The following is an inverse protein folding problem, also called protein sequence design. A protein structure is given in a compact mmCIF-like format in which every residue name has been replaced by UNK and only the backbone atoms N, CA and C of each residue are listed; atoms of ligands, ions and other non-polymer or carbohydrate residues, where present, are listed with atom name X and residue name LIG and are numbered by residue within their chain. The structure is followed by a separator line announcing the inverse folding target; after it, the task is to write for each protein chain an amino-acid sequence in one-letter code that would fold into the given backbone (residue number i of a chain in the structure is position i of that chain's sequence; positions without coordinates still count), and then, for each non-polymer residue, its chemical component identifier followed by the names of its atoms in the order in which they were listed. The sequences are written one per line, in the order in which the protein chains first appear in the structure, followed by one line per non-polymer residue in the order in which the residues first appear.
data_IF_254271790147
#
_entry.id   IF_254271790147
#
_cell.length_a   1.000
_cell.length_b   1.000
_cell.length_c   1.000
_cell.angle_alpha   90.00
_cell.angle_beta   90.00
_cell.angle_gamma   90.00
#
_symmetry.space_group_name_H-M   'P 1'
#
loop_
_entity.id
_entity.type
_entity.pdbx_description
1 polymer ?
#
# COMPACT_ATOMS: atom_id res chain seq x y z
N UNK A 1 36.98 -62.06 8.58
CA UNK A 1 37.71 -61.18 8.71
C UNK A 1 37.08 -59.57 8.42
N UNK A 2 36.39 -59.06 9.41
CA UNK A 2 35.10 -57.87 9.20
C UNK A 2 35.87 -56.81 8.78
N UNK A 3 35.48 -55.98 7.65
CA UNK A 3 35.29 -54.36 7.37
C UNK A 3 34.84 -53.90 7.53
N UNK A 4 33.99 -53.31 8.59
CA UNK A 4 33.03 -52.23 9.04
C UNK A 4 32.72 -51.37 7.80
N UNK A 5 31.79 -50.95 6.79
CA UNK A 5 31.31 -49.90 6.30
C UNK A 5 30.67 -48.49 6.98
N UNK A 6 31.26 -47.57 7.85
CA UNK A 6 30.39 -46.51 8.19
C UNK A 6 29.80 -45.85 7.37
N UNK A 7 28.48 -45.68 7.45
CA UNK A 7 27.69 -44.81 6.71
C UNK A 7 27.70 -43.01 7.44
N UNK A 8 28.12 -42.26 7.00
CA UNK A 8 28.00 -41.01 7.28
C UNK A 8 26.56 -40.22 6.64
N UNK A 9 25.89 -40.31 7.74
CA UNK A 9 24.98 -39.67 8.08
C UNK A 9 24.84 -37.95 7.76
N UNK A 10 24.63 -37.66 6.65
CA UNK A 10 24.32 -36.22 5.91
C UNK A 10 23.16 -35.49 6.70
N UNK A 11 22.92 -34.94 8.21
CA UNK A 11 21.65 -34.40 8.27
C UNK A 11 21.25 -33.40 7.67
N UNK A 12 20.11 -33.24 7.23
CA UNK A 12 19.55 -31.78 6.34
C UNK A 12 18.95 -30.77 7.65
N UNK A 13 19.78 -29.85 7.34
CA UNK A 13 19.06 -28.68 7.91
C UNK A 13 18.83 -27.84 6.99
N UNK A 14 17.68 -27.86 6.17
CA UNK A 14 17.01 -26.42 5.72
C UNK A 14 16.13 -25.74 6.17
N UNK A 15 16.23 -25.03 7.58
CA UNK A 15 15.68 -23.97 8.40
C UNK A 15 14.60 -23.42 6.85
N UNK A 16 13.72 -24.17 6.86
CA UNK A 16 12.51 -22.77 6.25
C UNK A 16 12.11 -21.59 7.09
N UNK A 17 12.13 -20.83 6.99
CA UNK A 17 11.92 -19.45 7.11
C UNK A 17 10.53 -19.33 6.68
N UNK A 18 9.87 -19.51 7.27
CA UNK A 18 8.32 -19.29 6.85
C UNK A 18 8.36 -17.81 7.63
N UNK A 19 8.26 -16.81 6.84
CA UNK A 19 8.21 -15.50 7.64
C UNK A 19 6.70 -15.07 7.29
N UNK A 20 5.82 -15.63 8.59
CA UNK A 20 4.24 -15.58 8.55
C UNK A 20 4.40 -13.77 8.77
N UNK A 21 4.25 -13.04 8.02
CA UNK A 21 3.97 -11.71 8.35
C UNK A 21 2.28 -11.72 8.23
N UNK A 22 1.40 -12.60 9.25
CA UNK A 22 0.25 -12.29 9.64
C UNK A 22 -0.21 -11.08 9.86
N UNK A 23 -0.69 -10.23 8.51
CA UNK A 23 -1.28 -9.09 9.21
C UNK A 23 -2.41 -8.99 9.90
N UNK A 24 -1.94 -8.34 11.16
CA UNK A 24 -2.76 -8.45 12.54
C UNK A 24 -3.99 -7.51 12.45
N UNK A 25 -5.18 -8.24 12.05
CA UNK A 25 -6.57 -7.69 11.71
C UNK A 25 -6.77 -6.99 12.90
N UNK A 26 -6.79 -6.13 13.63
CA UNK A 26 -6.65 -5.07 14.47
C UNK A 26 -8.51 -5.19 14.72
N UNK A 27 -8.74 -5.17 16.23
CA UNK A 27 -10.57 -5.30 15.83
C UNK A 27 -11.30 -3.79 16.30
N UNK A 28 -11.79 -3.08 14.94
CA UNK A 28 -12.48 -2.27 14.81
C UNK A 28 -12.42 -0.68 15.05
N UNK A 29 -13.43 0.20 14.78
CA UNK A 29 -12.87 1.74 14.79
C UNK A 29 -12.88 2.07 16.47
N UNK A 30 -12.92 0.96 17.41
CA UNK A 30 -12.69 1.82 18.90
C UNK A 30 -11.06 1.51 18.66
N UNK A 31 -10.54 0.92 18.15
CA UNK A 31 -9.00 0.32 18.16
C UNK A 31 -8.40 1.65 17.04
N UNK A 32 -8.77 1.31 16.01
CA UNK A 32 -8.39 2.78 14.90
C UNK A 32 -8.68 3.86 15.76
N UNK A 33 -9.91 3.97 16.72
CA UNK A 33 -9.84 5.60 17.39
C UNK A 33 -8.79 6.27 18.16
N UNK A 34 -8.15 4.71 19.25
CA UNK A 34 -7.24 4.83 20.44
C UNK A 34 -6.00 5.22 19.27
N UNK A 35 -5.60 5.29 17.87
CA UNK A 35 -4.20 5.12 17.82
C UNK A 35 -4.46 6.36 16.43
N UNK A 36 -5.42 6.62 15.98
CA UNK A 36 -5.59 8.20 15.20
C UNK A 36 -6.59 9.01 15.48
N UNK A 37 -6.80 10.29 15.00
CA UNK A 37 -7.73 11.08 15.18
C UNK A 37 -8.93 11.13 13.74
N UNK A 38 -10.16 10.87 14.46
CA UNK A 38 -10.73 10.47 13.68
C UNK A 38 -12.12 11.03 14.25
N UNK A 39 -12.67 11.94 13.78
CA UNK A 39 -13.68 13.46 14.12
C UNK A 39 -14.62 13.73 13.19
N UNK A 40 -15.92 14.52 13.25
CA UNK A 40 -16.39 15.32 12.62
C UNK A 40 -16.02 16.16 11.70
N UNK A 41 -14.31 16.78 11.97
CA UNK A 41 -13.60 17.66 11.36
C UNK A 41 -12.68 16.93 10.60
N UNK A 42 -12.53 15.76 10.05
CA UNK A 42 -11.68 14.80 9.98
C UNK A 42 -11.90 14.75 8.20
N UNK A 43 -10.39 15.65 7.64
CA UNK A 43 -10.61 15.85 6.10
C UNK A 43 -10.82 14.91 4.94
N UNK A 44 -11.93 14.86 4.53
CA UNK A 44 -12.19 14.26 3.22
C UNK A 44 -11.27 14.10 1.96
N UNK A 45 -10.43 13.17 1.60
CA UNK A 45 -9.41 13.31 0.72
C UNK A 45 -10.05 12.97 -0.87
N UNK A 46 -11.06 11.87 -0.69
CA UNK A 46 -11.77 11.86 -1.62
C UNK A 46 -12.98 10.75 -1.35
N UNK A 47 -13.47 9.98 -2.54
CA UNK A 47 -14.81 9.47 -2.24
C UNK A 47 -14.99 8.29 -3.60
N UNK A 48 -15.02 7.36 -3.48
CA UNK A 48 -15.17 5.88 -4.57
C UNK A 48 -16.27 5.47 -4.34
N UNK A 49 -16.42 4.28 -5.32
CA UNK A 49 -18.11 3.81 -5.54
C UNK A 49 -17.79 2.43 -3.90
N UNK A 50 -16.54 2.45 -3.60
CA UNK A 50 -17.23 1.64 -1.50
C UNK A 50 -16.72 2.06 -0.75
N UNK A 51 -16.23 3.76 -1.13
CA UNK A 51 -16.06 4.36 0.23
C UNK A 51 -15.48 5.83 0.48
N UNK A 52 -14.47 5.99 1.49
CA UNK A 52 -14.12 7.19 1.60
C UNK A 52 -12.27 7.39 2.56
N UNK A 53 -11.90 8.21 1.56
CA UNK A 53 -10.19 8.20 2.37
C UNK A 53 -10.47 9.77 3.01
N UNK A 54 -9.98 9.30 3.92
CA UNK A 54 -9.88 10.25 5.26
C UNK A 54 -8.23 11.06 5.47
N UNK A 55 -8.22 12.17 5.47
CA UNK A 55 -6.92 12.18 6.14
C UNK A 55 -6.85 12.83 7.34
N UNK A 56 -5.66 12.65 8.52
CA UNK A 56 -5.38 12.43 9.69
C UNK A 56 -4.24 12.31 10.27
N UNK A 57 -3.85 11.50 11.20
CA UNK A 57 -2.64 11.66 11.96
C UNK A 57 -2.70 10.79 13.40
N UNK A 58 -1.82 10.00 13.16
CA UNK A 58 -1.10 8.68 14.56
C UNK A 58 -1.31 10.04 15.65
N UNK A 59 -2.29 8.83 17.19
CA UNK A 59 -2.11 10.02 18.42
C UNK A 59 -1.10 10.12 18.95
N UNK A 60 -0.12 9.00 19.03
CA UNK A 60 1.07 8.75 19.37
C UNK A 60 2.54 9.56 18.76
N UNK A 61 2.01 9.93 17.53
CA UNK A 61 3.26 10.59 16.78
C UNK A 61 2.18 11.56 15.62
N UNK A 62 2.23 12.83 16.30
CA UNK A 62 1.36 13.68 15.25
C UNK A 62 2.39 14.54 13.96
N UNK A 63 3.26 13.84 13.99
CA UNK A 63 4.04 14.43 12.67
C UNK A 63 3.72 13.12 11.30
N UNK A 64 3.55 11.69 12.10
CA UNK A 64 3.13 10.90 11.23
C UNK A 64 1.25 10.89 10.59
N UNK A 65 1.35 11.87 9.16
CA UNK A 65 0.39 11.82 8.47
C UNK A 65 -0.10 10.48 7.45
N UNK A 66 -1.84 10.51 7.90
CA UNK A 66 -2.43 8.75 6.92
C UNK A 66 -3.08 9.51 6.46
N UNK A 67 -3.29 8.50 5.40
CA UNK A 67 -4.95 8.48 4.71
C UNK A 67 -5.31 7.13 5.43
N UNK A 68 -7.00 6.98 5.30
CA UNK A 68 -7.50 6.01 5.81
C UNK A 68 -8.44 5.87 4.95
N UNK A 69 -8.45 4.74 4.27
CA UNK A 69 -10.19 4.33 3.45
C UNK A 69 -10.59 3.50 3.99
N UNK A 70 -11.70 3.97 3.82
CA UNK A 70 -12.47 3.25 4.93
C UNK A 70 -13.92 2.57 3.95
N UNK A 71 -13.82 1.27 3.98
CA UNK A 71 -14.55 0.46 2.70
C UNK A 71 -15.86 0.19 3.58
N UNK A 72 -16.87 0.02 2.83
CA UNK A 72 -18.22 -0.35 3.37
C UNK A 72 -18.22 -1.84 3.25
N UNK A 73 -18.51 -2.73 3.87
CA UNK A 73 -18.50 -4.35 3.94
C UNK A 73 -20.16 -4.65 2.66
N UNK A 74 -21.06 -3.63 2.96
CA UNK A 74 -22.74 -4.20 2.80
C UNK A 74 -22.17 -3.65 1.64
N UNK A 75 -21.40 -2.76 0.80
CA UNK A 75 -21.16 -2.08 -0.28
C UNK A 75 -20.31 -2.79 -1.41
N UNK A 76 -19.39 -3.73 -0.48
CA UNK A 76 -18.38 -4.65 -0.82
C UNK A 76 -18.91 -6.13 -1.62
N UNK A 77 -19.76 -6.62 -0.93
CA UNK A 77 -20.46 -7.75 -1.14
C UNK A 77 -19.55 -8.87 -1.43
N UNK A 78 -19.76 -9.37 -2.66
CA UNK A 78 -19.06 -10.18 -3.57
C UNK A 78 -17.45 -10.11 -3.91
N UNK A 79 -16.96 -8.52 -3.16
CA UNK A 79 -15.43 -7.99 -3.50
C UNK A 79 -14.55 -8.08 -1.96
N UNK A 80 -15.17 -8.72 -0.73
CA UNK A 80 -14.92 -8.97 0.13
C UNK A 80 -13.48 -9.80 -0.04
N UNK A 81 -13.24 -10.54 -1.05
CA UNK A 81 -12.26 -11.49 -1.19
C UNK A 81 -10.95 -10.66 -2.14
N UNK A 82 -11.05 -9.71 -3.43
CA UNK A 82 -10.36 -8.55 -3.70
C UNK A 82 -9.88 -7.56 -2.84
N UNK A 83 -10.37 -7.36 -1.62
CA UNK A 83 -10.24 -6.40 -0.85
C UNK A 83 -8.95 -7.11 0.22
N UNK A 84 -9.35 -8.54 0.52
CA UNK A 84 -8.12 -9.06 1.07
C UNK A 84 -6.90 -9.24 0.16
N UNK A 85 -7.01 -9.61 -0.85
CA UNK A 85 -6.00 -9.87 -1.48
C UNK A 85 -5.40 -8.43 -2.19
N UNK A 86 -5.76 -7.29 -2.21
CA UNK A 86 -5.43 -6.22 -2.56
C UNK A 86 -4.79 -5.04 -0.75
N UNK A 87 -4.97 -6.04 0.31
CA UNK A 87 -4.65 -5.92 1.78
C UNK A 87 -3.14 -6.75 1.47
N UNK A 88 -3.22 -8.24 1.01
CA UNK A 88 -2.54 -9.04 0.83
C UNK A 88 -0.84 -8.11 0.37
N UNK A 89 -1.41 -8.07 -0.99
CA UNK A 89 -0.06 -7.29 -1.78
C UNK A 89 0.29 -5.87 -1.47
N UNK A 90 -0.50 -4.88 -0.31
CA UNK A 90 0.15 -3.50 -0.33
C UNK A 90 1.04 -4.10 0.81
N UNK A 91 0.90 -5.21 1.66
CA UNK A 91 1.79 -5.70 2.97
C UNK A 91 3.34 -6.57 2.23
N UNK A 92 3.26 -6.93 1.34
CA UNK A 92 4.56 -7.14 0.71
C UNK A 92 5.16 -6.63 -0.13
N UNK A 93 5.08 -5.16 -0.34
CA UNK A 93 5.31 -3.98 -1.14
C UNK A 93 6.00 -3.31 -0.11
N UNK A 94 7.50 -2.88 -0.10
CA UNK A 94 8.28 -1.76 0.26
C UNK A 94 9.13 -1.41 -0.50
N UNK A 95 8.77 -0.11 -0.96
CA UNK A 95 9.56 0.53 -2.52
C UNK A 95 9.13 2.11 -1.81
N UNK A 96 10.26 2.48 -2.19
CA UNK A 96 9.99 4.14 -1.93
C UNK A 96 8.82 4.97 -2.96
N UNK A 97 8.82 4.36 -4.21
CA UNK A 97 7.95 5.02 -5.06
C UNK A 97 6.22 4.10 -5.57
N UNK A 98 5.87 3.10 -4.11
CA UNK A 98 5.22 2.38 -3.89
C UNK A 98 4.44 2.88 -2.72
N UNK A 99 3.14 3.47 -2.30
CA UNK A 99 2.03 4.03 -1.44
C UNK A 99 2.99 2.67 -0.43
N UNK A 100 2.88 3.08 1.14
CA UNK A 100 3.12 2.54 2.49
C UNK A 100 1.80 2.28 3.04
N UNK A 101 1.70 0.86 3.01
CA UNK A 101 0.82 0.40 4.17
C UNK A 101 1.16 0.51 5.61
N UNK A 102 0.67 0.82 6.35
CA UNK A 102 1.17 0.54 8.05
C UNK A 102 -0.08 -0.93 8.26
N UNK A 103 -1.25 -0.67 8.31
CA UNK A 103 -2.29 -1.36 9.11
C UNK A 103 -3.48 -1.74 8.47
N UNK A 104 -4.35 -2.59 9.15
CA UNK A 104 -5.93 -2.96 8.44
C UNK A 104 -6.57 -3.24 9.89
N UNK A 105 -7.39 -2.04 10.01
CA UNK A 105 -8.84 -2.39 10.93
C UNK A 105 -10.13 -2.78 10.46
N UNK A 106 -10.92 -3.88 11.11
CA UNK A 106 -12.22 -4.27 10.60
C UNK A 106 -13.10 -4.71 11.91
N UNK A 107 -13.95 -3.98 11.59
CA UNK A 107 -15.29 -3.93 12.33
C UNK A 107 -16.36 -4.62 11.78
N UNK A 108 -17.88 -4.85 12.31
CA UNK A 108 -18.74 -5.32 11.92
C UNK A 108 -19.54 -5.18 10.25
N UNK A 109 -19.14 -3.47 10.29
CA UNK A 109 -20.15 -2.64 9.21
C UNK A 109 -18.36 -2.13 7.97
N UNK A 110 -16.94 -2.07 8.64
CA UNK A 110 -16.53 -1.62 7.80
C UNK A 110 -15.02 -2.04 7.44
N UNK A 111 -14.19 -2.04 6.64
CA UNK A 111 -12.66 -2.49 6.23
C UNK A 111 -12.10 -0.65 6.27
N UNK A 112 -11.07 -0.64 7.49
CA UNK A 112 -10.35 0.76 7.67
C UNK A 112 -8.67 0.22 7.12
N UNK A 113 -8.22 0.55 5.77
CA UNK A 113 -6.83 0.95 5.32
C UNK A 113 -5.81 1.99 5.61
N UNK A 114 -5.03 1.79 6.62
CA UNK A 114 -4.15 2.85 7.20
C UNK A 114 -2.85 2.91 6.12
N UNK A 115 -2.51 4.12 5.41
CA UNK A 115 -1.69 4.06 4.46
C UNK A 115 -1.07 5.20 4.47
N UNK A 116 0.20 5.24 3.91
CA UNK A 116 0.77 6.72 4.02
C UNK A 116 0.04 7.61 3.21
N UNK A 117 0.19 9.01 3.95
CA UNK A 117 -0.56 10.03 3.42
C UNK A 117 0.18 10.79 2.21
N UNK A 118 -0.10 11.15 1.14
CA UNK A 118 0.86 11.80 0.02
C UNK A 118 0.16 12.90 -0.07
N UNK A 119 0.93 14.01 -0.32
CA UNK A 119 0.23 15.41 -0.01
C UNK A 119 0.60 16.92 -1.18
N UNK A 120 1.43 15.95 -2.27
CA UNK A 120 1.89 17.20 -3.25
C UNK A 120 0.70 17.01 -4.47
N UNK A 121 -0.25 16.02 -4.47
CA UNK A 121 -1.56 16.02 -5.56
C UNK A 121 -1.05 14.56 -6.29
N UNK A 122 -2.15 14.49 -7.30
CA UNK A 122 -1.81 13.37 -8.58
C UNK A 122 -0.82 13.97 -9.49
N UNK A 123 0.26 12.88 -10.01
CA UNK A 123 0.94 13.36 -11.59
C UNK A 123 0.33 13.60 -12.37
N UNK A 124 -1.15 13.46 -13.00
CA UNK A 124 -2.08 14.30 -13.73
C UNK A 124 -2.07 15.63 -13.53
N UNK A 125 -2.45 16.11 -12.43
CA UNK A 125 -2.73 17.62 -11.83
C UNK A 125 -1.19 18.31 -12.01
N UNK A 126 -0.27 17.81 -12.11
CA UNK A 126 1.25 18.48 -12.43
C UNK A 126 1.02 18.68 -13.42
N UNK A 127 1.24 17.37 -14.80
CA UNK A 127 1.16 17.61 -15.58
C UNK A 127 0.44 18.78 -16.19
N UNK A 128 -0.90 18.74 -15.48
CA UNK A 128 -1.93 19.87 -16.67
C UNK A 128 -1.44 21.08 -16.17
N UNK A 129 -0.58 21.67 -15.11
CA UNK A 129 -0.40 22.48 -14.51
C UNK A 129 1.22 22.99 -14.86
N UNK A 130 1.67 22.30 -15.82
CA UNK A 130 3.39 22.90 -15.96
C UNK A 130 2.65 23.32 -17.66
N UNK A 131 3.81 23.86 -18.09
CA UNK A 131 4.14 25.15 -18.84
C UNK A 131 3.61 23.92 -20.78
N UNK A 132 3.01 24.57 -21.00
CA UNK A 132 2.36 23.69 -21.86
C UNK A 132 1.65 22.09 -21.89
N UNK A 133 0.99 22.13 -20.49
CA UNK A 133 0.68 20.94 -20.17
C UNK A 133 1.68 19.39 -20.74
N UNK A 134 3.18 19.67 -20.32
CA UNK A 134 4.06 18.45 -20.88
C UNK A 134 5.32 19.10 -19.60
N UNK A 135 5.71 17.81 -19.36
CA UNK A 135 6.85 17.79 -19.04
C UNK A 135 8.13 17.89 -19.90
N UNK A 136 8.51 18.71 -19.30
CA UNK A 136 10.43 18.21 -19.80
C UNK A 136 10.85 17.03 -20.30
N UNK A 137 11.46 16.59 -21.15
CA UNK A 137 12.51 15.16 -21.16
C UNK A 137 13.11 15.07 -20.08
N UNK A 138 13.56 15.35 -19.70
CA UNK A 138 14.59 15.59 -18.09
C UNK A 138 13.81 14.86 -17.64
N UNK A 139 12.64 16.01 -16.92
CA UNK A 139 11.61 15.53 -16.02
C UNK A 139 10.78 14.55 -16.46
N UNK A 140 10.61 13.60 -17.19
CA UNK A 140 9.88 12.62 -17.90
C UNK A 140 10.67 11.60 -17.44
N UNK A 141 11.68 11.23 -17.70
CA UNK A 141 13.32 10.34 -18.17
C UNK A 141 12.97 9.98 -16.72
N UNK A 142 13.14 11.47 -15.30
CA UNK A 142 13.24 11.07 -13.70
C UNK A 142 12.11 10.26 -13.14
N UNK A 143 10.73 10.47 -13.59
CA UNK A 143 9.35 9.82 -13.44
C UNK A 143 9.74 8.54 -13.71
N UNK A 144 9.47 8.55 -15.12
CA UNK A 144 9.71 7.00 -15.89
C UNK A 144 10.61 6.18 -14.86
N UNK A 145 11.85 6.49 -14.83
CA UNK A 145 13.25 5.39 -13.82
C UNK A 145 12.14 5.00 -12.53
N UNK A 146 11.63 6.30 -11.73
CA UNK A 146 10.97 5.92 -10.63
C UNK A 146 9.73 4.55 -10.80
N UNK A 147 9.03 5.22 -12.13
CA UNK A 147 8.01 3.74 -11.72
C UNK A 147 8.59 2.61 -12.32
N UNK A 148 9.36 2.69 -13.24
CA UNK A 148 9.77 1.61 -13.64
C UNK A 148 10.72 0.97 -12.43
N UNK A 149 10.95 1.55 -11.64
CA UNK A 149 11.62 0.92 -10.65
C UNK A 149 10.33 0.21 -9.40
N UNK A 150 9.53 0.59 -8.85
CA UNK A 150 8.69 0.56 -8.89
C UNK A 150 7.75 -1.06 -9.10
N UNK A 151 7.22 -0.76 -10.69
CA UNK A 151 7.10 -2.08 -11.43
C UNK A 151 7.81 -2.87 -11.52
N UNK A 152 9.24 -2.78 -11.19
CA UNK A 152 10.16 -3.98 -11.37
C UNK A 152 10.21 -4.71 -9.81
N UNK A 153 10.05 -3.99 -9.00
CA UNK A 153 9.71 -4.21 -7.57
C UNK A 153 8.64 -5.39 -7.31
N UNK A 154 7.46 -4.76 -7.69
CA UNK A 154 6.33 -5.75 -7.92
C UNK A 154 6.45 -6.50 -8.63
N UNK A 155 6.81 -6.58 -10.24
CA UNK A 155 6.88 -7.91 -11.03
C UNK A 155 7.44 -8.78 -9.66
N UNK A 156 9.19 -8.58 -9.08
CA UNK A 156 9.78 -9.26 -8.68
C UNK A 156 9.11 -10.22 -7.33
N UNK A 157 7.79 -9.61 -6.93
CA UNK A 157 7.06 -10.04 -6.00
C UNK A 157 5.63 -10.23 -6.36
N UNK A 158 5.72 -11.06 -7.64
CA UNK A 158 4.65 -11.68 -8.43
C UNK A 158 3.50 -10.78 -8.61
N UNK A 159 3.72 -9.46 -8.46
CA UNK A 159 2.67 -8.62 -8.47
C UNK A 159 2.69 -7.61 -9.63
N UNK A 160 1.26 -7.33 -10.26
CA UNK A 160 0.98 -6.56 -11.74
C UNK A 160 0.07 -5.72 -11.11
N UNK A 161 0.03 -4.52 -11.54
CA UNK A 161 -0.60 -3.67 -10.96
C UNK A 161 -2.13 -3.20 -12.02
N UNK A 162 -1.69 -3.08 -12.98
CA UNK A 162 -3.29 -3.60 -14.26
C UNK A 162 -4.11 -2.09 -14.40
N UNK A 163 -3.57 -0.87 -13.46
CA UNK A 163 -3.91 -0.42 -14.01
C UNK A 163 -3.06 0.98 -13.52
N UNK A 164 -2.10 1.30 -14.34
CA UNK A 164 -1.15 2.28 -14.32
C UNK A 164 -1.70 3.39 -15.14
N UNK A 165 -1.76 4.29 -14.76
CA UNK A 165 -2.34 5.76 -15.12
C UNK A 165 -1.67 6.80 -14.01
N UNK A 166 -1.58 8.43 -14.91
CA UNK A 166 -1.53 9.58 -13.76
C UNK A 166 -2.11 9.37 -12.90
N UNK A 167 -3.42 9.31 -12.89
CA UNK A 167 -4.59 9.65 -11.86
C UNK A 167 -4.10 8.38 -10.66
N UNK A 168 -3.20 7.22 -10.99
CA UNK A 168 -3.16 6.32 -9.87
C UNK A 168 -1.59 7.07 -9.09
N UNK A 169 -1.17 7.92 -10.13
CA UNK A 169 0.50 7.96 -9.40
C UNK A 169 0.03 9.66 -8.72
N UNK A 170 0.74 9.63 -7.61
CA UNK A 170 0.64 10.70 -6.65
C UNK A 170 2.10 11.03 -6.18
N UNK A 171 2.12 12.98 -5.91
CA UNK A 171 3.43 13.04 -5.61
C UNK A 171 3.99 13.57 -4.36
N UNK A 172 4.42 13.35 -3.54
CA UNK A 172 4.85 13.89 -2.32
C UNK A 172 5.03 15.22 -2.38
N UNK A 173 4.66 16.01 -1.02
CA UNK A 173 5.66 17.60 -1.23
C UNK A 173 6.98 17.65 -1.38
N UNK A 174 8.03 16.67 -1.66
CA UNK A 174 9.16 16.82 -1.61
C UNK A 174 9.72 16.37 -3.25
N UNK A 175 8.42 16.20 -4.17
CA UNK A 175 8.54 16.37 -5.06
C UNK A 175 8.41 14.66 -5.79
N UNK A 176 8.57 13.76 -4.65
CA UNK A 176 9.02 12.46 -5.20
C UNK A 176 7.68 11.41 -5.65
N UNK A 177 7.46 10.35 -6.96
CA UNK A 177 6.29 9.91 -7.14
C UNK A 177 6.30 8.90 -5.93
N UNK A 178 4.73 8.61 -6.05
CA UNK A 178 4.22 7.77 -5.03
C UNK A 178 3.18 6.62 -6.18
N UNK A 179 3.37 5.57 -6.55
CA UNK A 179 1.87 4.70 -7.32
C UNK A 179 1.08 3.97 -5.96
N UNK A 180 -0.12 4.74 -6.53
CA UNK A 180 -1.40 4.09 -5.58
C UNK A 180 -2.32 3.26 -5.99
N UNK A 181 -3.26 3.12 -5.72
CA UNK A 181 -4.82 2.23 -6.00
C UNK A 181 -4.20 0.67 -6.52
N UNK A 182 -4.22 -0.40 -5.60
CA UNK A 182 -4.17 -1.58 -5.72
C UNK A 182 -5.34 -2.59 -5.90
N UNK A 183 -6.81 -1.81 -6.16
CA UNK A 183 -7.83 -2.74 -6.44
C UNK A 183 -8.05 -3.50 -7.51
N UNK A 184 -7.15 -3.28 -8.43
CA UNK A 184 -7.15 -4.22 -9.70
C UNK A 184 -6.19 -5.36 -9.41
N UNK A 185 -4.92 -5.35 -9.06
CA UNK A 185 -3.69 -6.40 -8.80
C UNK A 185 -3.78 -7.36 -8.83
#
# INVERSE_FOLDING_TARGET
MNSKSSSLDVNKGAGEAKGNAKTQEKQGAKELKRNYVIDQNTEVLGQGAFGKVFKTYNKHNKELQVAIKVLSKSKLKDHLEAIKDEVDILTKLDHPNIVKYYETYIDERYIYLVMEYIGGGELFDKIAQSENQTFTEEDSQIYMRKLFSACNHMHAQGVVHRDIKPENIMMTQEGELKLIDFGLS
#
